data_IF_335921058008
#
_entry.id   IF_335921058008
#
_cell.length_a   1.000
_cell.length_b   1.000
_cell.length_c   1.000
_cell.angle_alpha   90.00
_cell.angle_beta   90.00
_cell.angle_gamma   90.00
#
_symmetry.space_group_name_H-M   'P 1'
#
loop_
_entity.id
_entity.type
_entity.pdbx_description
1 polymer ?
#
# COMPACT_ATOMS: atom_id res chain seq x y z
N UNK A 1 9.16 -48.91 10.98
CA UNK A 1 9.34 -48.15 9.57
C UNK A 1 7.95 -47.45 9.40
N UNK A 2 6.86 -46.88 10.26
CA UNK A 2 5.85 -46.32 9.99
C UNK A 2 5.74 -44.88 10.59
N UNK A 3 6.22 -44.41 11.77
CA UNK A 3 6.27 -43.35 12.48
C UNK A 3 7.06 -42.43 11.53
N UNK A 4 7.68 -42.39 11.11
CA UNK A 4 9.03 -41.74 10.03
C UNK A 4 8.28 -41.13 9.48
N UNK A 5 6.93 -41.63 8.50
CA UNK A 5 7.16 -40.83 7.57
C UNK A 5 5.44 -39.73 7.98
N UNK A 6 5.18 -39.79 9.30
CA UNK A 6 4.25 -38.69 9.89
C UNK A 6 4.56 -37.49 9.89
N UNK A 7 5.69 -37.55 10.50
CA UNK A 7 6.44 -36.64 10.99
C UNK A 7 6.69 -35.42 9.34
N UNK A 8 7.20 -35.74 8.18
CA UNK A 8 7.00 -34.86 7.06
C UNK A 8 6.32 -34.43 6.65
N UNK A 9 4.99 -34.15 7.18
CA UNK A 9 3.80 -33.98 6.90
C UNK A 9 2.88 -33.04 6.96
N UNK A 10 3.71 -32.57 8.58
CA UNK A 10 3.22 -31.52 9.68
C UNK A 10 3.43 -30.04 8.46
N UNK A 11 2.57 -29.31 8.66
CA UNK A 11 2.62 -28.04 8.01
C UNK A 11 3.58 -27.04 8.58
N UNK A 12 4.77 -26.41 8.10
CA UNK A 12 5.38 -25.55 8.71
C UNK A 12 4.92 -24.12 8.64
N UNK A 13 4.77 -23.39 9.77
CA UNK A 13 4.28 -21.93 9.54
C UNK A 13 5.21 -21.46 8.58
N UNK A 14 4.65 -20.91 7.65
CA UNK A 14 5.10 -19.69 7.02
C UNK A 14 4.85 -18.81 7.19
N UNK A 15 5.81 -17.57 7.54
CA UNK A 15 5.55 -16.51 7.77
C UNK A 15 5.51 -15.47 5.90
N UNK A 16 3.76 -15.72 6.16
CA UNK A 16 3.35 -14.53 4.85
C UNK A 16 3.63 -13.25 5.18
N UNK A 17 4.43 -12.71 5.25
CA UNK A 17 4.55 -11.51 5.04
C UNK A 17 3.06 -10.58 4.73
N UNK A 18 2.46 -9.44 5.33
CA UNK A 18 0.78 -8.89 4.99
C UNK A 18 1.32 -7.97 3.06
N UNK A 19 0.69 -8.76 2.49
CA UNK A 19 0.72 -8.08 1.37
C UNK A 19 0.05 -6.92 0.28
N UNK A 20 0.52 -5.87 0.70
CA UNK A 20 -0.31 -4.99 0.24
C UNK A 20 -0.02 -4.80 -1.88
N UNK A 21 -1.31 -4.94 -2.47
CA UNK A 21 -1.43 -4.89 -3.90
C UNK A 21 -1.43 -3.37 -4.00
N UNK A 22 -0.98 -2.70 -4.82
CA UNK A 22 -0.68 -1.46 -5.45
C UNK A 22 -0.69 -1.53 -6.71
N UNK A 23 -1.43 -0.59 -7.73
CA UNK A 23 -1.78 -0.09 -9.00
C UNK A 23 -1.03 1.03 -9.30
N UNK A 24 0.20 1.29 -9.44
CA UNK A 24 1.28 2.27 -10.02
C UNK A 24 0.46 3.23 -11.05
N UNK A 25 0.63 4.40 -11.58
CA UNK A 25 0.24 5.02 -12.86
C UNK A 25 1.11 6.11 -12.98
N UNK A 26 2.14 6.31 -13.82
CA UNK A 26 2.81 7.32 -14.42
C UNK A 26 2.33 7.97 -15.44
N UNK A 27 2.21 9.15 -15.60
CA UNK A 27 1.67 9.95 -16.57
C UNK A 27 2.33 11.53 -16.55
N UNK A 28 3.00 11.84 -17.77
CA UNK A 28 3.66 12.72 -18.67
C UNK A 28 2.68 13.78 -19.69
N UNK A 29 2.63 14.81 -18.87
CA UNK A 29 1.60 15.59 -19.80
C UNK A 29 2.31 16.82 -20.32
N UNK A 30 2.19 16.71 -21.93
CA UNK A 30 2.62 17.91 -22.12
C UNK A 30 2.13 19.00 -22.55
N UNK A 31 2.89 20.21 -23.02
CA UNK A 31 2.34 21.50 -23.20
C UNK A 31 2.08 21.43 -24.39
N UNK A 32 1.28 22.81 -25.20
CA UNK A 32 0.81 22.67 -26.93
C UNK A 32 2.66 22.76 -27.94
N UNK A 33 3.12 23.38 -27.21
CA UNK A 33 5.21 23.21 -27.47
C UNK A 33 5.61 22.20 -27.44
N UNK A 34 5.43 20.88 -26.93
CA UNK A 34 5.80 19.59 -26.80
C UNK A 34 6.86 19.40 -25.80
N UNK A 35 6.68 20.45 -24.79
CA UNK A 35 7.47 20.45 -23.63
C UNK A 35 6.91 19.78 -22.73
N UNK A 36 7.41 19.32 -21.34
CA UNK A 36 6.72 18.65 -20.52
C UNK A 36 6.11 19.76 -19.50
N UNK A 37 4.95 19.30 -19.35
CA UNK A 37 4.39 20.35 -18.29
C UNK A 37 4.41 19.84 -17.20
N UNK A 38 3.54 18.51 -16.59
CA UNK A 38 2.98 18.12 -15.43
C UNK A 38 3.60 16.49 -15.68
N UNK A 39 3.71 16.30 -14.09
CA UNK A 39 3.78 14.59 -14.06
C UNK A 39 2.91 14.21 -12.82
N UNK A 40 1.92 13.32 -13.03
CA UNK A 40 1.69 12.86 -12.58
C UNK A 40 1.58 11.09 -12.21
N UNK A 41 1.84 10.82 -10.67
CA UNK A 41 2.42 9.85 -10.27
C UNK A 41 0.72 9.34 -9.42
N UNK A 42 0.40 8.38 -9.61
CA UNK A 42 -1.04 7.87 -8.92
C UNK A 42 -0.79 6.22 -8.45
N UNK A 43 -1.35 6.44 -7.19
CA UNK A 43 -0.81 5.39 -6.02
C UNK A 43 -2.50 4.84 -6.10
N UNK A 44 -2.97 3.60 -6.18
CA UNK A 44 -4.41 3.14 -6.34
C UNK A 44 -3.89 1.40 -5.31
N UNK A 45 -4.41 1.67 -3.85
CA UNK A 45 -4.13 0.23 -2.98
C UNK A 45 -5.28 -0.36 -2.93
N UNK A 46 -4.89 -1.82 -2.80
CA UNK A 46 -6.42 -2.32 -2.35
C UNK A 46 -7.43 -1.96 -1.03
N UNK A 47 -8.34 -3.08 -0.90
CA UNK A 47 -9.53 -2.43 -0.16
C UNK A 47 -9.26 -2.89 1.24
N UNK A 48 -8.35 -3.87 1.83
CA UNK A 48 -8.07 -4.65 2.22
C UNK A 48 -6.79 -3.26 3.28
N UNK A 49 -5.80 -2.76 2.70
CA UNK A 49 -5.06 -2.08 3.25
C UNK A 49 -5.74 -0.40 3.12
N UNK A 50 -6.68 -0.17 2.55
CA UNK A 50 -7.07 0.66 2.72
C UNK A 50 -8.22 1.06 3.55
N UNK A 51 -8.50 0.28 4.00
CA UNK A 51 -9.65 -0.10 5.33
C UNK A 51 -8.92 0.20 6.41
N UNK A 52 -8.03 -0.88 6.91
CA UNK A 52 -6.83 -0.20 7.66
C UNK A 52 -6.39 0.91 7.68
N UNK A 53 -6.23 1.64 6.65
CA UNK A 53 -5.81 3.42 6.92
C UNK A 53 -6.86 3.95 7.73
N UNK A 54 -8.15 3.82 7.32
CA UNK A 54 -9.58 3.94 7.99
C UNK A 54 -9.40 4.31 9.48
N UNK A 55 -9.34 2.87 9.84
CA UNK A 55 -9.18 2.17 11.60
C UNK A 55 -8.16 3.25 12.22
N UNK A 56 -6.60 3.63 11.41
CA UNK A 56 -5.63 4.07 11.76
C UNK A 56 -6.00 5.38 12.21
N UNK A 57 -6.40 6.28 10.98
CA UNK A 57 -6.26 7.62 10.87
C UNK A 57 -7.64 8.06 11.20
N UNK A 58 -8.47 8.02 10.89
CA UNK A 58 -10.14 8.44 10.61
C UNK A 58 -10.37 8.39 12.28
N UNK A 59 -9.62 9.80 12.83
CA UNK A 59 -9.80 10.13 14.45
C UNK A 59 -11.13 10.17 14.88
N UNK A 60 -11.96 10.79 14.26
CA UNK A 60 -13.44 11.40 14.24
C UNK A 60 -14.07 10.00 14.13
N UNK A 61 -13.55 8.81 13.39
CA UNK A 61 -15.06 8.12 13.35
C UNK A 61 -15.73 8.18 12.17
N UNK A 62 -16.39 9.28 11.41
CA UNK A 62 -16.94 9.59 10.46
C UNK A 62 -17.28 8.59 9.10
N UNK A 63 -16.25 7.81 9.09
CA UNK A 63 -15.64 6.85 7.83
C UNK A 63 -15.08 7.33 6.66
N UNK A 64 -14.56 8.51 6.54
CA UNK A 64 -14.12 9.52 5.28
C UNK A 64 -12.58 9.80 6.61
N UNK A 65 -11.59 10.66 5.34
CA UNK A 65 -10.48 10.92 5.82
C UNK A 65 -10.63 12.68 6.07
N UNK A 66 -10.13 13.09 6.69
CA UNK A 66 -10.59 14.57 6.66
C UNK A 66 -9.04 15.14 6.15
N UNK A 67 -9.20 16.24 5.56
CA UNK A 67 -7.85 16.96 4.73
C UNK A 67 -6.67 16.72 5.25
N UNK A 68 -6.70 17.18 6.82
CA UNK A 68 -5.40 16.76 7.98
C UNK A 68 -5.16 15.29 8.21
N UNK A 69 -6.04 14.41 7.98
CA UNK A 69 -5.75 12.97 8.05
C UNK A 69 -5.11 12.62 6.89
N UNK A 70 -5.92 12.56 6.03
CA UNK A 70 -5.33 12.54 4.63
C UNK A 70 -3.71 12.74 4.78
N UNK A 71 -3.40 14.57 4.84
CA UNK A 71 -2.01 14.69 4.97
C UNK A 71 -1.42 13.87 6.06
N UNK A 72 -1.83 13.37 6.77
CA UNK A 72 -0.91 12.55 7.72
C UNK A 72 -0.60 10.89 7.37
N UNK A 73 -1.51 10.86 6.24
CA UNK A 73 -1.56 9.15 5.66
C UNK A 73 -0.25 9.53 4.39
N UNK A 74 -0.73 10.57 3.85
CA UNK A 74 0.55 11.23 2.99
C UNK A 74 1.80 10.91 3.13
N UNK A 75 2.04 11.60 4.19
CA UNK A 75 3.30 11.46 5.15
C UNK A 75 3.40 10.04 4.65
N UNK A 76 3.13 9.32 5.47
CA UNK A 76 3.77 8.16 5.97
C UNK A 76 3.56 7.19 5.35
N UNK A 77 2.81 6.71 4.17
CA UNK A 77 2.45 6.57 3.36
C UNK A 77 4.11 6.73 2.25
N UNK A 78 4.76 8.37 1.68
CA UNK A 78 5.86 8.33 0.97
C UNK A 78 6.95 8.25 2.20
N UNK A 79 7.29 8.21 3.31
CA UNK A 79 7.96 7.83 4.08
C UNK A 79 8.09 6.25 4.07
N UNK A 80 7.50 5.67 3.79
CA UNK A 80 7.22 4.26 3.75
C UNK A 80 8.03 3.79 2.12
N UNK A 81 7.64 4.47 1.08
CA UNK A 81 8.22 3.85 0.16
C UNK A 81 9.62 4.51 -0.04
N UNK A 82 10.05 5.59 0.07
CA UNK A 82 10.87 5.68 0.28
C UNK A 82 12.35 4.86 0.59
N UNK A 83 11.86 4.13 2.06
CA UNK A 83 12.49 2.85 2.63
C UNK A 83 12.39 1.44 1.97
N UNK A 84 11.54 1.60 0.78
CA UNK A 84 11.33 0.54 -0.11
C UNK A 84 12.34 1.21 -1.38
N UNK A 85 12.61 1.84 -1.66
CA UNK A 85 13.36 2.52 -2.71
C UNK A 85 12.33 2.59 -3.95
N UNK A 86 11.04 3.72 -3.79
CA UNK A 86 9.88 3.70 -4.95
C UNK A 86 10.02 5.68 -4.25
#
# INVERSE_FOLDING_TARGET
MAISLLLLGMPTNTFAHPHIFVDAKFEAVAAPDGSLQELRDTWQFDEVFSSSVLLDYDKNRNNALDPAEVAAVAKTVRESLAQYNY
#
